data_IF_203471806726
#
_entry.id   IF_203471806726
#
_cell.length_a   1.000
_cell.length_b   1.000
_cell.length_c   1.000
_cell.angle_alpha   90.00
_cell.angle_beta   90.00
_cell.angle_gamma   90.00
#
_symmetry.space_group_name_H-M   'P 1'
#
loop_
_entity.id
_entity.type
_entity.pdbx_description
1 polymer ?
#
# COMPACT_ATOMS: atom_id res chain seq x y z
N UNK A 1 6.34 18.59 4.93
CA UNK A 1 5.06 17.71 4.20
C UNK A 1 5.35 17.01 5.61
N UNK A 2 4.11 16.44 6.39
CA UNK A 2 4.38 15.63 7.20
C UNK A 2 5.02 14.32 6.45
N UNK A 3 5.89 13.71 6.93
CA UNK A 3 6.36 12.19 6.46
C UNK A 3 5.21 11.15 6.32
N UNK A 4 4.35 11.49 7.10
CA UNK A 4 3.06 10.26 7.16
C UNK A 4 2.28 10.41 6.08
N UNK A 5 1.96 11.72 5.81
CA UNK A 5 1.13 12.12 4.43
C UNK A 5 1.62 11.87 3.25
N UNK A 6 3.19 12.47 2.70
CA UNK A 6 3.63 11.89 2.06
C UNK A 6 3.43 10.26 1.67
N UNK A 7 4.06 9.19 2.80
CA UNK A 7 3.39 7.98 2.89
C UNK A 7 1.93 7.23 2.65
N UNK A 8 0.89 8.30 3.00
CA UNK A 8 -0.81 7.59 2.93
C UNK A 8 -0.49 7.99 1.50
N UNK A 9 -0.11 9.28 0.82
CA UNK A 9 -0.70 9.24 -0.65
C UNK A 9 0.06 8.41 -1.41
N UNK A 10 1.38 7.63 -1.20
CA UNK A 10 2.01 6.77 -1.86
C UNK A 10 1.41 5.33 -1.58
N UNK A 11 0.65 5.12 -0.23
CA UNK A 11 -0.18 3.78 -0.25
C UNK A 11 -1.38 3.98 -1.18
N UNK A 12 -2.36 5.03 -1.14
CA UNK A 12 -3.17 5.57 -2.06
C UNK A 12 -2.89 5.23 -3.38
N UNK A 13 -1.72 5.59 -3.75
CA UNK A 13 -1.23 5.64 -5.20
C UNK A 13 -1.01 3.65 -5.71
N UNK A 14 -0.47 3.38 -4.59
CA UNK A 14 -0.21 2.08 -4.86
C UNK A 14 -1.84 1.17 -4.56
N UNK A 15 -2.65 1.36 -4.58
CA UNK A 15 -4.16 0.79 -4.38
C UNK A 15 -4.41 1.01 -5.25
N UNK A 16 -5.04 2.19 -5.83
CA UNK A 16 -5.48 3.22 -7.38
C UNK A 16 -4.87 2.12 -8.12
N UNK A 17 -3.69 2.15 -8.44
CA UNK A 17 -2.44 0.87 -9.64
C UNK A 17 -3.07 -0.70 -9.65
N UNK A 18 -3.43 -0.95 -8.30
CA UNK A 18 -3.68 -2.28 -8.24
C UNK A 18 -5.59 -2.45 -8.45
N UNK A 19 -6.18 -1.61 -8.32
CA UNK A 19 -7.12 -1.54 -8.66
C UNK A 19 -7.77 -1.48 -10.56
N UNK A 20 -6.94 -0.22 -10.76
CA UNK A 20 -7.27 -0.11 -11.54
C UNK A 20 -6.42 -1.27 -13.48
N UNK A 21 -5.05 -1.35 -13.08
CA UNK A 21 -4.70 -2.07 -13.79
C UNK A 21 -4.19 -3.83 -13.79
N UNK A 22 -4.58 -4.16 -12.53
CA UNK A 22 -4.34 -5.44 -11.87
C UNK A 22 -6.25 -6.19 -11.56
N UNK A 23 -6.63 -5.53 -12.08
CA UNK A 23 -8.64 -5.80 -11.84
C UNK A 23 -8.30 -6.51 -10.56
N UNK A 24 -7.61 -6.04 -9.51
CA UNK A 24 -7.38 -6.78 -8.19
C UNK A 24 -9.16 -7.22 -7.12
N UNK A 25 -9.81 -5.98 -7.72
CA UNK A 25 -11.44 -6.23 -7.11
C UNK A 25 -12.40 -6.81 -7.93
N UNK A 26 -11.66 -7.35 -9.27
CA UNK A 26 -12.44 -8.52 -9.91
C UNK A 26 -12.99 -9.64 -9.39
N UNK A 27 -14.11 -10.24 -9.79
CA UNK A 27 -14.98 -10.94 -9.82
C UNK A 27 -14.17 -12.55 -9.80
N UNK A 28 -12.94 -12.22 -10.74
CA UNK A 28 -11.73 -13.40 -10.86
C UNK A 28 -10.75 -13.39 -9.68
N UNK A 29 -10.93 -14.01 -8.90
CA UNK A 29 -9.97 -13.57 -7.82
C UNK A 29 -8.45 -14.52 -8.40
N UNK A 30 -7.84 -14.43 -8.57
CA UNK A 30 -6.68 -15.32 -8.63
C UNK A 30 -5.65 -15.07 -7.24
N UNK A 31 -5.20 -16.63 -6.37
CA UNK A 31 -3.80 -15.75 -5.59
C UNK A 31 -3.14 -15.37 -5.87
N UNK A 32 -2.57 -14.81 -7.09
CA UNK A 32 -1.31 -13.78 -7.02
C UNK A 32 -1.99 -12.74 -7.33
N UNK A 33 -3.41 -12.26 -7.80
CA UNK A 33 -4.11 -10.81 -7.08
C UNK A 33 -4.23 -10.29 -5.66
N UNK A 34 -4.99 -11.58 -4.78
CA UNK A 34 -4.77 -11.30 -3.65
C UNK A 34 -3.28 -10.97 -2.78
N UNK A 35 -2.45 -12.27 -3.39
CA UNK A 35 -1.22 -11.72 -2.64
C UNK A 35 -0.52 -10.38 -3.38
N UNK A 36 -0.44 -9.84 -4.39
CA UNK A 36 -0.03 -8.90 -4.72
C UNK A 36 -0.54 -7.66 -3.84
N UNK A 37 -1.89 -7.33 -3.38
CA UNK A 37 -2.49 -6.64 -2.51
C UNK A 37 -1.38 -6.50 -1.25
N UNK A 38 -1.65 -7.57 -0.67
CA UNK A 38 -1.10 -8.69 0.60
C UNK A 38 0.44 -7.80 0.69
N UNK A 39 1.07 -8.19 -0.32
CA UNK A 39 2.76 -7.85 -0.34
C UNK A 39 2.76 -6.17 -0.34
N UNK A 40 1.64 -5.51 -1.21
CA UNK A 40 1.67 -4.07 -1.16
C UNK A 40 1.19 -3.47 0.46
N UNK A 41 0.41 -3.81 1.22
CA UNK A 41 0.13 -3.66 2.06
C UNK A 41 1.05 -3.75 3.21
N UNK A 42 1.94 -5.14 3.56
CA UNK A 42 2.84 -5.47 4.12
C UNK A 42 4.21 -4.30 3.73
N UNK A 43 4.42 -3.89 2.72
CA UNK A 43 5.57 -2.74 2.37
C UNK A 43 4.58 -1.18 3.04
N UNK A 44 4.02 -1.00 2.75
CA UNK A 44 3.08 0.33 3.83
C UNK A 44 3.27 0.03 5.01
N UNK A 45 2.78 -1.14 5.67
CA UNK A 45 3.24 -1.49 7.38
C UNK A 45 4.21 -1.24 7.49
N UNK A 46 5.22 -1.92 7.57
CA UNK A 46 7.02 -1.59 7.38
C UNK A 46 7.07 -0.08 7.45
N UNK A 47 6.86 0.93 6.12
CA UNK A 47 7.06 2.20 5.92
C UNK A 47 6.49 3.09 7.10
N UNK A 48 4.86 2.56 6.97
CA UNK A 48 4.35 2.94 8.37
C UNK A 48 5.02 3.22 9.67
N UNK A 49 5.50 2.08 10.20
CA UNK A 49 6.39 1.92 11.19
C UNK A 49 7.43 2.78 11.46
N UNK A 50 8.59 2.71 9.91
CA UNK A 50 9.29 3.47 9.88
C UNK A 50 9.54 4.84 10.21
N UNK A 51 8.10 5.17 9.28
CA UNK A 51 8.11 6.77 9.72
C UNK A 51 7.78 7.31 10.95
N UNK A 52 6.55 6.80 11.57
CA UNK A 52 6.01 7.54 13.08
C UNK A 52 7.37 6.67 13.86
N UNK A 53 8.47 5.96 13.87
CA UNK A 53 9.52 6.02 14.73
C UNK A 53 10.06 6.93 14.72
N UNK A 54 10.31 7.74 13.42
CA UNK A 54 11.21 8.41 13.05
C UNK A 54 10.64 9.89 13.46
N UNK A 55 9.38 10.28 14.12
CA UNK A 55 8.70 11.44 14.10
C UNK A 55 8.57 11.44 15.63
N UNK A 56 8.72 10.50 16.12
CA UNK A 56 8.77 10.21 17.67
C UNK A 56 10.33 10.43 18.06
N UNK A 57 11.34 10.87 17.58
CA UNK A 57 12.97 11.04 17.69
C UNK A 57 12.71 12.71 17.54
#
# INVERSE_FOLDING_TARGET
MNKLKILIITYILGVIIGALFFDVWGANTTFIKTMSIFLWTIIFLIALFYVDKNEKK
#
